data_IF_296476352205
#
_entry.id   IF_296476352205
#
_cell.length_a   1.000
_cell.length_b   1.000
_cell.length_c   1.000
_cell.angle_alpha   90.00
_cell.angle_beta   90.00
_cell.angle_gamma   90.00
#
_symmetry.space_group_name_H-M   'P 1'
#
loop_
_entity.id
_entity.type
_entity.pdbx_description
1 polymer ?
#
# COMPACT_ATOMS: atom_id res chain seq x y z
N UNK A 1 8.20 -31.40 63.22
CA UNK A 1 8.29 -29.94 62.09
C UNK A 1 7.56 -30.50 60.87
N UNK A 2 6.35 -29.93 60.26
CA UNK A 2 6.01 -30.48 59.20
C UNK A 2 5.79 -29.84 58.12
N UNK A 3 6.52 -29.54 57.29
CA UNK A 3 6.71 -28.67 56.27
C UNK A 3 5.69 -28.57 55.47
N UNK A 4 4.81 -27.12 55.19
CA UNK A 4 3.74 -26.94 54.51
C UNK A 4 4.47 -26.88 53.10
N UNK A 5 3.98 -27.49 52.15
CA UNK A 5 4.13 -26.82 51.35
C UNK A 5 3.21 -26.32 50.26
N UNK A 6 2.98 -24.95 50.69
CA UNK A 6 2.46 -24.16 49.41
C UNK A 6 2.44 -24.53 48.19
N UNK A 7 1.43 -24.70 47.38
CA UNK A 7 1.77 -24.85 45.94
C UNK A 7 0.75 -23.47 45.92
N UNK A 8 1.64 -22.64 45.03
CA UNK A 8 1.28 -21.45 44.08
C UNK A 8 0.65 -22.08 42.63
N UNK A 9 -0.40 -22.08 42.53
CA UNK A 9 -1.47 -22.01 41.22
C UNK A 9 -0.89 -20.62 40.53
N UNK A 10 -0.36 -20.40 39.68
CA UNK A 10 -0.29 -19.21 39.05
C UNK A 10 -1.43 -19.29 38.03
N UNK A 11 -2.13 -18.14 38.39
CA UNK A 11 -3.75 -18.09 37.39
C UNK A 11 -3.56 -18.12 35.47
N UNK A 12 -4.06 -19.16 35.37
CA UNK A 12 -4.00 -19.42 33.64
C UNK A 12 -5.00 -17.74 32.96
N UNK A 13 -4.33 -17.15 32.90
CA UNK A 13 -5.12 -15.85 31.74
C UNK A 13 -5.49 -16.59 30.78
N UNK A 14 -6.59 -17.23 30.17
CA UNK A 14 -7.20 -17.32 29.21
C UNK A 14 -6.70 -16.75 27.85
N UNK A 15 -6.10 -16.79 27.05
CA UNK A 15 -6.10 -15.34 25.92
C UNK A 15 -7.15 -14.73 25.51
N UNK A 16 -7.34 -13.69 25.29
CA UNK A 16 -8.35 -12.99 24.66
C UNK A 16 -8.53 -13.60 23.22
N UNK A 17 -9.88 -14.07 22.39
CA UNK A 17 -10.09 -14.64 21.66
C UNK A 17 -9.58 -13.17 20.54
N UNK A 18 -8.79 -14.04 19.72
CA UNK A 18 -8.72 -12.85 18.26
C UNK A 18 -9.52 -11.87 17.71
N UNK A 19 -9.63 -10.70 17.59
CA UNK A 19 -10.08 -9.82 17.03
C UNK A 19 -10.39 -10.21 15.42
N UNK A 20 -11.67 -10.53 15.17
CA UNK A 20 -11.89 -10.96 13.53
C UNK A 20 -12.39 -9.70 12.83
N UNK A 21 -11.97 -9.70 11.59
CA UNK A 21 -12.60 -8.58 10.72
C UNK A 21 -13.56 -9.03 10.16
N UNK A 22 -14.14 -8.26 8.82
CA UNK A 22 -14.39 -8.40 7.52
C UNK A 22 -15.72 -9.29 7.45
N UNK A 23 -16.28 -9.81 6.62
CA UNK A 23 -17.55 -9.95 5.57
C UNK A 23 -17.70 -11.14 4.80
N UNK A 24 -19.04 -11.96 5.66
CA UNK A 24 -18.71 -13.59 4.64
C UNK A 24 -17.77 -14.06 4.85
N UNK A 25 -17.18 -14.61 3.05
CA UNK A 25 -16.16 -15.73 3.31
C UNK A 25 -14.83 -15.16 3.49
N UNK A 26 -14.53 -13.29 3.70
CA UNK A 26 -13.42 -12.85 3.41
C UNK A 26 -12.97 -12.31 4.51
N UNK A 27 -12.74 -12.88 5.66
CA UNK A 27 -12.70 -12.32 7.60
C UNK A 27 -11.85 -12.94 7.74
N UNK A 28 -10.87 -12.51 8.81
CA UNK A 28 -9.25 -12.19 8.69
C UNK A 28 -9.04 -12.08 10.71
N UNK A 29 -8.31 -12.59 11.16
CA UNK A 29 -8.01 -13.07 12.35
C UNK A 29 -6.70 -11.41 12.25
N UNK A 30 -6.86 -10.60 12.75
CA UNK A 30 -5.86 -9.38 12.98
C UNK A 30 -4.79 -9.61 14.06
N UNK A 31 -3.67 -9.38 14.18
CA UNK A 31 -2.30 -9.13 14.77
C UNK A 31 -1.89 -8.03 14.56
N UNK A 32 -2.16 -6.85 15.34
CA UNK A 32 -1.80 -5.33 15.34
C UNK A 32 0.13 -5.48 15.75
N UNK A 33 0.25 -6.69 16.41
CA UNK A 33 1.80 -6.96 16.81
C UNK A 33 2.88 -7.83 16.00
N UNK A 34 2.40 -8.11 14.93
CA UNK A 34 2.85 -9.22 13.92
C UNK A 34 4.53 -8.74 13.76
N UNK A 35 5.12 -7.71 13.23
CA UNK A 35 6.27 -7.24 13.26
C UNK A 35 6.95 -7.00 14.64
N UNK A 36 8.09 -7.70 14.73
CA UNK A 36 8.65 -7.78 16.02
C UNK A 36 9.77 -7.13 15.80
N UNK A 37 10.06 -5.84 15.79
CA UNK A 37 10.95 -5.03 16.29
C UNK A 37 11.27 -4.01 16.93
N UNK A 38 12.52 -3.73 17.44
CA UNK A 38 12.80 -2.67 18.35
C UNK A 38 12.53 -1.36 17.88
N UNK A 39 11.99 -0.45 18.34
CA UNK A 39 11.70 1.20 17.82
C UNK A 39 13.08 1.73 18.36
N UNK A 40 14.02 1.21 18.79
CA UNK A 40 15.41 1.94 19.50
C UNK A 40 16.61 1.60 17.87
N UNK A 41 16.12 0.02 17.16
CA UNK A 41 17.16 -0.55 16.79
C UNK A 41 16.21 -0.10 15.07
N UNK A 42 15.03 -0.51 14.75
CA UNK A 42 14.57 -0.48 13.58
C UNK A 42 13.47 0.76 13.80
N UNK A 43 13.70 2.42 14.26
CA UNK A 43 12.53 2.67 14.38
C UNK A 43 11.61 3.68 12.67
N UNK A 44 10.09 3.70 13.00
CA UNK A 44 9.19 3.67 11.71
C UNK A 44 8.91 5.15 11.90
N UNK A 45 8.61 6.18 11.08
CA UNK A 45 7.47 7.40 11.10
C UNK A 45 5.99 6.65 10.55
N UNK A 46 6.01 6.28 9.34
CA UNK A 46 5.53 5.72 8.56
C UNK A 46 5.36 4.79 8.03
N UNK A 47 4.62 3.42 8.28
CA UNK A 47 5.00 2.14 7.66
C UNK A 47 3.84 2.57 6.16
N UNK A 48 4.57 1.98 5.08
CA UNK A 48 3.98 2.22 3.49
C UNK A 48 3.65 1.31 2.94
N UNK A 49 4.72 0.97 1.74
CA UNK A 49 4.46 -0.29 0.39
C UNK A 49 5.13 -1.43 1.47
N UNK A 50 4.59 -2.73 1.08
CA UNK A 50 5.25 -3.90 0.97
C UNK A 50 5.04 -4.68 0.41
N UNK A 51 6.08 -5.84 -0.34
CA UNK A 51 6.69 -6.66 -0.72
C UNK A 51 7.04 -8.08 -0.06
N UNK A 52 6.87 -8.99 -0.97
CA UNK A 52 7.32 -10.51 -0.47
C UNK A 52 8.59 -10.29 -1.82
N UNK A 53 9.86 -10.44 -1.22
CA UNK A 53 11.46 -11.09 -1.55
C UNK A 53 11.18 -12.66 -1.93
N UNK A 54 12.12 -12.72 -3.17
CA UNK A 54 12.30 -13.91 -3.79
C UNK A 54 12.66 -15.42 -2.35
N UNK A 55 13.18 -14.51 -1.09
CA UNK A 55 13.81 -15.22 -0.14
C UNK A 55 12.52 -15.41 0.55
N UNK A 56 11.14 -14.91 1.04
CA UNK A 56 9.97 -15.68 1.70
C UNK A 56 9.78 -14.26 2.65
N UNK A 57 10.87 -13.15 2.59
CA UNK A 57 11.00 -12.05 3.48
C UNK A 57 9.65 -11.31 2.77
N UNK A 58 9.22 -10.06 3.92
CA UNK A 58 8.75 -8.96 3.72
C UNK A 58 9.76 -7.82 3.78
N UNK A 59 9.28 -6.86 3.03
CA UNK A 59 10.22 -5.84 2.59
C UNK A 59 9.21 -4.72 3.11
N UNK A 60 8.87 -3.55 3.75
CA UNK A 60 9.00 -2.68 4.16
C UNK A 60 9.21 -1.71 3.60
N UNK A 61 8.73 -0.19 3.31
CA UNK A 61 9.01 0.56 2.95
C UNK A 61 8.74 1.73 4.35
N UNK A 62 9.79 2.73 4.52
CA UNK A 62 9.02 3.57 5.53
C UNK A 62 9.51 4.84 5.30
N UNK A 63 9.24 5.89 5.90
CA UNK A 63 9.70 7.65 5.65
C UNK A 63 10.40 7.62 6.89
N UNK A 64 10.91 6.86 7.68
CA UNK A 64 12.00 7.60 8.45
C UNK A 64 13.42 7.53 7.93
N UNK A 65 13.63 8.55 8.45
CA UNK A 65 15.21 9.09 7.84
C UNK A 65 16.39 8.31 8.55
N UNK A 66 16.49 7.49 9.87
CA UNK A 66 17.15 6.19 9.72
C UNK A 66 17.23 4.83 8.93
N UNK A 67 16.27 4.74 8.31
CA UNK A 67 15.21 3.39 7.39
C UNK A 67 14.67 3.99 6.24
N UNK A 68 15.17 2.94 5.01
CA UNK A 68 14.39 3.16 3.66
C UNK A 68 13.36 2.09 3.77
N UNK A 69 14.14 0.93 4.37
CA UNK A 69 13.03 -0.16 4.26
C UNK A 69 13.98 -1.20 5.58
N UNK A 70 12.88 -1.60 5.98
CA UNK A 70 12.76 -3.13 7.19
C UNK A 70 12.09 -4.57 6.31
N UNK A 71 13.35 -4.84 6.72
CA UNK A 71 13.15 -6.35 6.46
C UNK A 71 12.95 -7.29 7.39
N UNK A 72 11.82 -8.50 7.57
CA UNK A 72 10.97 -9.44 8.11
C UNK A 72 11.05 -10.61 7.73
N UNK A 73 11.28 -11.53 8.43
CA UNK A 73 10.53 -12.76 8.12
C UNK A 73 8.76 -12.85 8.20
N UNK A 74 8.43 -14.03 7.80
CA UNK A 74 6.82 -14.22 7.65
C UNK A 74 6.25 -14.40 9.30
N UNK A 75 6.90 -14.64 9.85
CA UNK A 75 6.91 -14.92 11.15
C UNK A 75 6.67 -13.50 12.13
N UNK A 76 7.23 -12.39 11.39
CA UNK A 76 7.19 -11.08 11.52
C UNK A 76 8.77 -10.69 12.50
N UNK A 77 9.89 -11.38 12.82
CA UNK A 77 11.12 -11.50 13.56
C UNK A 77 11.83 -10.19 12.31
N UNK A 78 12.09 -9.31 13.11
CA UNK A 78 12.88 -8.23 12.17
C UNK A 78 14.35 -9.04 12.24
N UNK A 79 14.55 -8.60 10.54
CA UNK A 79 15.98 -9.38 9.99
C UNK A 79 16.93 -8.37 10.03
N UNK A 80 16.56 -6.67 9.06
CA UNK A 80 17.46 -5.56 9.12
C UNK A 80 17.19 -5.04 8.65
N UNK A 81 17.58 -3.63 9.04
CA UNK A 81 17.28 -3.09 7.91
C UNK A 81 18.19 -2.54 6.49
N UNK A 82 17.51 -1.77 5.36
CA UNK A 82 18.36 -1.29 4.58
C UNK A 82 18.07 0.49 4.73
N UNK A 83 19.22 1.05 4.83
CA UNK A 83 19.58 2.32 5.16
C UNK A 83 20.70 3.18 3.82
N UNK A 84 20.00 3.64 2.80
CA UNK A 84 21.15 4.13 2.09
C UNK A 84 20.95 5.30 1.46
N UNK A 85 20.05 6.47 2.72
CA UNK A 85 19.24 7.64 2.56
C UNK A 85 18.43 8.11 1.41
N UNK A 86 17.59 7.39 1.23
CA UNK A 86 16.92 7.91 -0.20
C UNK A 86 15.19 9.09 0.18
N UNK A 87 15.32 8.67 1.92
CA UNK A 87 13.94 9.44 2.31
C UNK A 87 12.71 9.18 1.53
N UNK A 88 11.64 9.92 2.34
CA UNK A 88 10.22 9.88 1.54
C UNK A 88 9.70 8.59 1.01
N UNK A 89 10.24 7.68 1.73
CA UNK A 89 9.85 6.06 1.20
C UNK A 89 7.96 6.19 1.25
N UNK A 90 7.67 5.85 0.19
CA UNK A 90 6.24 5.73 -0.40
C UNK A 90 5.92 3.92 -1.12
N UNK A 91 6.03 4.24 -2.40
CA UNK A 91 5.48 3.23 -3.15
C UNK A 91 7.11 1.89 -2.80
N UNK A 92 6.69 0.92 -3.08
CA UNK A 92 7.66 -0.09 -3.40
C UNK A 92 7.00 -1.29 -4.64
N UNK A 93 8.05 -1.35 -5.64
CA UNK A 93 8.15 -2.37 -6.28
C UNK A 93 9.31 -3.53 -6.47
N UNK A 94 8.87 -5.11 -6.32
CA UNK A 94 9.90 -5.91 -6.46
C UNK A 94 9.86 -7.08 -7.32
N UNK A 95 10.68 -7.36 -8.34
CA UNK A 95 11.03 -7.83 -8.99
C UNK A 95 12.17 -8.59 -9.61
N UNK A 96 12.59 -9.18 -10.23
CA UNK A 96 13.42 -10.19 -10.52
C UNK A 96 13.71 -9.79 -12.22
N UNK A 97 15.12 -9.89 -12.60
CA UNK A 97 15.65 -9.41 -13.97
C UNK A 97 16.67 -10.20 -13.94
N UNK A 98 17.25 -11.03 -14.94
CA UNK A 98 18.54 -11.94 -15.16
C UNK A 98 19.20 -12.27 -14.02
N UNK A 99 18.35 -13.06 -12.91
CA UNK A 99 18.57 -13.52 -11.92
C UNK A 99 18.94 -12.18 -10.57
N UNK A 100 18.58 -11.36 -11.08
CA UNK A 100 18.87 -10.72 -9.68
C UNK A 100 17.31 -9.86 -9.09
N UNK A 101 17.64 -9.80 -7.64
CA UNK A 101 16.39 -9.54 -7.54
C UNK A 101 16.47 -7.88 -6.91
N UNK A 102 15.23 -7.18 -7.37
CA UNK A 102 15.79 -5.86 -7.38
C UNK A 102 14.08 -4.89 -6.31
N UNK A 103 14.30 -4.01 -5.84
CA UNK A 103 13.83 -3.35 -5.27
C UNK A 103 13.76 -1.85 -6.01
N UNK A 104 12.23 -1.10 -6.41
CA UNK A 104 12.30 0.18 -6.53
C UNK A 104 11.63 1.07 -5.87
N UNK A 105 12.69 1.78 -4.92
CA UNK A 105 11.87 2.60 -4.04
C UNK A 105 11.31 3.62 -4.76
N UNK A 106 10.13 4.39 -4.18
CA UNK A 106 9.74 5.90 -4.39
C UNK A 106 9.47 6.70 -3.05
N UNK A 107 10.30 7.86 -3.49
CA UNK A 107 10.50 9.03 -2.79
C UNK A 107 9.23 10.02 -3.19
N UNK A 108 8.31 9.99 -2.49
CA UNK A 108 7.11 10.93 -2.38
C UNK A 108 7.15 12.64 -2.46
N UNK A 109 8.49 12.63 -1.97
CA UNK A 109 8.94 14.13 -1.17
C UNK A 109 8.63 14.84 -0.61
N UNK A 110 7.53 13.74 0.28
CA UNK A 110 6.88 13.80 1.78
C UNK A 110 8.39 13.39 2.83
N UNK A 111 9.39 14.10 3.03
CA UNK A 111 10.34 13.68 3.87
C UNK A 111 9.95 13.80 5.24
N UNK A 112 9.29 13.24 6.36
CA UNK A 112 9.39 12.61 7.78
C UNK A 112 10.87 13.47 9.04
N UNK A 113 10.86 14.08 9.79
CA UNK A 113 11.77 14.08 10.81
C UNK A 113 11.92 13.04 11.62
N UNK A 114 12.87 12.95 12.02
CA UNK A 114 13.19 11.75 13.24
C UNK A 114 12.25 11.79 14.48
N UNK A 115 12.30 13.12 14.60
CA UNK A 115 11.07 12.88 16.28
C UNK A 115 9.94 13.85 15.64
N UNK A 116 9.02 13.50 16.31
CA UNK A 116 7.67 14.19 15.88
C UNK A 116 7.04 14.12 14.25
N UNK A 117 5.71 14.86 14.23
CA UNK A 117 5.46 14.87 12.64
C UNK A 117 5.76 16.17 12.32
N UNK A 118 6.42 16.29 11.55
CA UNK A 118 6.78 17.35 10.71
C UNK A 118 7.55 16.78 9.04
N UNK A 119 6.26 17.01 8.31
CA UNK A 119 6.90 16.75 7.28
C UNK A 119 7.63 17.78 6.03
N UNK A 120 8.34 17.65 5.51
CA UNK A 120 9.11 18.56 4.69
C UNK A 120 8.55 18.26 2.93
N UNK A 121 8.38 19.08 2.16
CA UNK A 121 7.82 18.88 1.31
C UNK A 121 8.94 19.22 0.14
N UNK A 122 9.49 18.16 -0.29
CA UNK A 122 11.09 18.65 -1.55
C UNK A 122 10.43 17.91 -2.79
N UNK A 123 11.29 18.00 -4.28
CA UNK A 123 11.09 16.76 -5.10
C UNK A 123 11.52 15.43 -4.68
N UNK A 124 9.97 14.32 -4.89
CA UNK A 124 10.66 13.40 -5.11
C UNK A 124 11.23 12.03 -6.01
N UNK A 125 11.86 11.12 -6.03
CA UNK A 125 12.34 10.66 -6.68
C UNK A 125 12.21 8.70 -6.74
N UNK A 126 12.41 8.39 -8.16
CA UNK A 126 12.71 6.67 -7.89
C UNK A 126 14.22 6.34 -8.03
N UNK A 127 14.50 5.04 -7.69
CA UNK A 127 15.32 4.68 -7.47
C UNK A 127 15.72 2.90 -7.34
N UNK A 128 16.06 2.63 -8.31
CA UNK A 128 16.09 1.35 -8.30
C UNK A 128 17.61 0.58 -7.63
N UNK A 129 17.09 -0.20 -6.79
CA UNK A 129 18.25 -0.48 -5.99
C UNK A 129 18.43 -2.24 -6.15
N UNK A 130 19.20 -3.34 -5.57
CA UNK A 130 19.25 -4.55 -5.12
C UNK A 130 18.78 -4.95 -3.56
N UNK A 131 18.36 -6.16 -3.78
CA UNK A 131 17.70 -6.24 -2.05
C UNK A 131 18.80 -6.44 -1.04
N UNK A 132 20.16 -6.32 -1.31
CA UNK A 132 21.37 -6.02 -0.32
C UNK A 132 21.54 -4.71 -0.20
N UNK A 133 21.13 -3.63 -0.78
CA UNK A 133 20.88 -2.02 -0.51
C UNK A 133 21.71 -0.97 -1.62
N UNK A 134 22.25 -2.03 -2.62
CA UNK A 134 23.44 -1.62 -3.49
C UNK A 134 22.43 -0.82 -4.52
N UNK A 135 22.44 0.60 -4.33
CA UNK A 135 22.10 1.08 -5.84
C UNK A 135 22.06 1.22 -6.95
N UNK A 136 21.36 0.83 -8.16
CA UNK A 136 21.98 0.31 -8.94
C UNK A 136 21.40 1.87 -10.19
N UNK A 137 20.35 2.11 -9.46
CA UNK A 137 20.04 3.73 -10.42
C UNK A 137 18.99 4.55 -10.13
N UNK A 138 19.10 5.98 -10.01
CA UNK A 138 17.94 6.99 -10.18
C UNK A 138 17.71 7.09 -11.12
N UNK A 139 15.96 7.67 -11.20
CA UNK A 139 15.98 7.71 -12.57
C UNK A 139 15.57 9.51 -12.51
N UNK A 140 16.04 10.26 -13.46
CA UNK A 140 15.09 11.54 -14.11
C UNK A 140 14.05 11.70 -13.53
N UNK A 141 13.62 13.08 -12.84
CA UNK A 141 12.55 13.45 -12.43
C UNK A 141 12.38 13.85 -13.77
N UNK A 142 11.09 14.26 -13.92
CA UNK A 142 10.60 15.04 -15.14
C UNK A 142 11.14 16.57 -15.74
N UNK A 143 11.82 17.13 -14.09
CA UNK A 143 12.28 18.90 -14.15
C UNK A 143 13.66 18.38 -14.77
N UNK A 144 14.50 17.20 -14.65
CA UNK A 144 15.88 16.74 -15.13
C UNK A 144 15.38 16.38 -17.03
N UNK A 145 14.24 16.49 -17.18
CA UNK A 145 14.05 15.71 -18.38
C UNK A 145 13.49 17.61 -19.39
N UNK A 146 13.66 18.35 -18.63
CA UNK A 146 13.01 19.44 -19.04
C UNK A 146 11.56 20.00 -19.53
N UNK A 147 10.94 18.67 -18.21
CA UNK A 147 9.25 18.47 -18.55
C UNK A 147 9.19 19.64 -17.85
N UNK A 148 7.92 20.75 -17.87
CA UNK A 148 7.32 21.45 -17.00
C UNK A 148 5.65 21.22 -16.19
N UNK A 149 6.07 19.75 -15.92
CA UNK A 149 4.89 19.01 -14.98
C UNK A 149 4.44 19.32 -13.68
N UNK A 150 5.42 20.40 -13.36
CA UNK A 150 5.03 20.71 -12.18
C UNK A 150 6.24 20.00 -11.03
N UNK A 151 6.20 19.80 -9.37
CA UNK A 151 7.01 19.08 -8.46
C UNK A 151 6.87 17.59 -8.39
N UNK A 152 7.57 16.75 -9.10
CA UNK A 152 7.42 15.41 -9.26
C UNK A 152 7.31 15.32 -7.58
N UNK A 153 6.02 14.54 -7.24
CA UNK A 153 5.62 14.07 -5.73
C UNK A 153 5.47 12.55 -5.92
N UNK A 154 5.84 11.78 -6.66
CA UNK A 154 5.29 10.20 -7.23
C UNK A 154 4.86 9.66 -6.00
N UNK A 155 3.86 8.91 -6.16
CA UNK A 155 2.97 7.98 -4.87
C UNK A 155 3.40 6.50 -5.06
N UNK A 156 3.51 6.05 -6.15
CA UNK A 156 3.99 4.43 -6.44
C UNK A 156 4.16 4.41 -7.74
N UNK A 157 4.79 2.96 -7.93
CA UNK A 157 5.28 1.97 -9.08
C UNK A 157 4.70 1.07 -9.41
N UNK A 158 4.35 0.57 -10.38
CA UNK A 158 3.90 -0.42 -11.22
C UNK A 158 5.02 -1.44 -12.15
N UNK A 159 5.22 -2.23 -12.29
CA UNK A 159 6.04 -3.22 -13.69
C UNK A 159 5.02 -3.61 -14.39
N UNK A 160 5.57 -2.97 -15.78
CA UNK A 160 4.53 -3.72 -17.11
C UNK A 160 4.96 -5.43 -17.65
N UNK A 161 4.11 -5.84 -18.43
CA UNK A 161 4.97 -7.23 -18.71
C UNK A 161 6.08 -7.17 -19.82
N UNK A 162 6.31 -5.72 -20.42
CA UNK A 162 7.26 -5.49 -21.47
C UNK A 162 8.69 -5.18 -20.64
N UNK A 163 8.41 -4.69 -19.31
CA UNK A 163 9.59 -4.88 -17.87
C UNK A 163 9.79 -3.31 -18.06
N UNK A 164 9.37 -2.46 -18.41
CA UNK A 164 9.04 -0.77 -18.30
C UNK A 164 8.30 -0.98 -16.94
N UNK A 165 8.49 0.51 -16.13
CA UNK A 165 7.89 1.12 -15.16
C UNK A 165 6.97 1.90 -15.32
N UNK A 166 6.20 1.86 -14.49
CA UNK A 166 4.83 2.82 -14.60
C UNK A 166 4.79 3.94 -13.34
N UNK A 167 5.17 5.18 -13.22
CA UNK A 167 5.06 5.91 -12.23
C UNK A 167 4.09 6.70 -12.24
N UNK A 168 3.43 7.13 -11.02
CA UNK A 168 2.22 7.68 -10.60
C UNK A 168 2.49 8.88 -10.07
N UNK A 169 2.60 9.89 -10.52
CA UNK A 169 2.65 11.39 -9.45
C UNK A 169 1.58 11.75 -9.28
N UNK A 170 1.07 11.40 -8.05
CA UNK A 170 -0.56 11.06 -7.86
C UNK A 170 -0.41 12.53 -6.69
N UNK A 171 1.22 13.31 -5.89
CA UNK A 171 0.99 14.21 -5.07
C UNK A 171 1.49 15.65 -5.85
N UNK A 172 1.68 15.32 -7.19
CA UNK A 172 2.17 16.10 -8.40
C UNK A 172 1.20 16.33 -9.30
N UNK A 173 1.41 16.27 -10.15
CA UNK A 173 0.78 16.38 -11.47
C UNK A 173 -0.17 15.30 -11.72
N UNK A 174 -0.63 14.12 -11.14
CA UNK A 174 -1.41 12.86 -11.05
C UNK A 174 -1.46 12.26 -12.76
N UNK A 175 -0.28 12.71 -13.07
CA UNK A 175 0.46 11.81 -14.26
C UNK A 175 1.29 10.96 -14.40
N UNK A 176 1.33 9.51 -15.30
CA UNK A 176 2.14 8.71 -15.29
C UNK A 176 2.81 8.40 -16.10
N UNK A 177 4.19 8.20 -15.53
CA UNK A 177 5.42 8.66 -16.65
C UNK A 177 5.71 6.94 -16.83
N UNK A 178 5.90 6.45 -17.74
CA UNK A 178 6.38 5.42 -18.32
C UNK A 178 7.88 5.20 -18.82
N UNK A 179 9.29 4.86 -17.81
CA UNK A 179 10.31 4.39 -17.97
C UNK A 179 11.16 2.78 -18.55
N UNK A 180 11.52 3.28 -19.35
CA UNK A 180 12.77 1.72 -18.80
C UNK A 180 13.67 2.26 -18.06
N UNK A 181 14.54 0.35 -17.60
CA UNK A 181 15.05 0.32 -16.66
C UNK A 181 16.03 1.28 -16.74
N UNK A 182 16.63 1.47 -18.04
CA UNK A 182 17.84 2.02 -17.71
C UNK A 182 17.46 3.47 -17.79
N UNK A 183 16.13 4.25 -17.45
CA UNK A 183 15.59 5.54 -16.77
C UNK A 183 15.32 6.26 -18.16
N UNK A 184 15.10 5.74 -19.18
CA UNK A 184 14.77 6.52 -20.77
C UNK A 184 13.15 7.14 -20.08
N UNK A 185 12.58 7.96 -20.36
CA UNK A 185 11.11 8.14 -20.82
C UNK A 185 10.62 7.71 -21.88
N UNK A 186 9.61 6.82 -21.94
CA UNK A 186 9.16 6.63 -22.93
C UNK A 186 7.87 7.34 -23.32
N UNK A 187 7.20 7.48 -22.19
CA UNK A 187 5.85 8.18 -22.64
C UNK A 187 5.32 8.58 -21.17
N UNK A 188 4.00 9.51 -21.32
CA UNK A 188 3.32 10.10 -20.20
C UNK A 188 2.32 10.14 -20.51
N UNK A 189 1.06 9.88 -19.75
CA UNK A 189 -0.40 10.09 -19.82
C UNK A 189 -1.15 9.92 -18.89
N UNK A 190 -2.37 10.31 -18.54
CA UNK A 190 -3.25 10.34 -17.44
C UNK A 190 -3.40 11.52 -17.08
N UNK A 191 -3.46 12.72 -15.77
CA UNK A 191 -3.23 13.48 -15.43
C UNK A 191 -5.38 14.40 -15.40
N UNK A 192 -5.40 15.68 -14.98
CA UNK A 192 -6.55 15.96 -15.13
C UNK A 192 -6.92 16.16 -16.07
N UNK A 193 -8.35 15.23 -16.49
CA UNK A 193 -9.33 15.90 -17.45
C UNK A 193 -10.35 16.07 -17.18
N UNK A 194 -12.08 16.31 -18.40
CA UNK A 194 -12.94 16.90 -17.95
C UNK A 194 -13.86 15.38 -18.33
N UNK A 195 -13.11 14.02 -18.97
CA UNK A 195 -13.95 13.02 -18.87
C UNK A 195 -13.66 11.95 -18.06
N UNK A 196 -14.15 10.82 -18.63
CA UNK A 196 -14.26 9.31 -17.38
C UNK A 196 -12.78 9.30 -17.08
N UNK A 197 -11.86 9.75 -18.07
CA UNK A 197 -9.80 9.35 -17.40
C UNK A 197 -9.43 10.31 -16.29
N UNK A 198 -10.09 11.19 -15.81
CA UNK A 198 -10.17 11.88 -15.18
C UNK A 198 -9.17 11.37 -14.19
N UNK A 199 -7.96 11.98 -13.54
CA UNK A 199 -7.07 11.53 -12.26
C UNK A 199 -7.02 12.70 -11.08
N UNK A 200 -7.40 12.24 -9.82
CA UNK A 200 -7.30 13.22 -8.79
C UNK A 200 -6.59 12.40 -7.66
N UNK A 201 -5.52 13.12 -7.19
CA UNK A 201 -4.65 12.14 -6.02
C UNK A 201 -4.56 10.54 -6.21
N UNK A 202 -3.63 10.25 -8.24
CA UNK A 202 -3.69 9.18 -8.14
C UNK A 202 -3.08 8.46 -7.39
N UNK A 203 -3.00 7.69 -5.94
CA UNK A 203 -2.54 7.34 -5.11
C UNK A 203 -1.71 5.76 -5.33
N UNK A 204 -1.89 5.21 -6.02
CA UNK A 204 -1.05 3.93 -6.50
C UNK A 204 -1.44 3.59 -7.78
N UNK A 205 -0.34 2.87 -8.30
CA UNK A 205 -0.66 2.22 -9.52
C UNK A 205 -0.41 0.55 -9.52
N UNK A 206 -1.39 -0.56 -10.15
CA UNK A 206 -0.93 -1.20 -10.17
C UNK A 206 -0.78 -2.32 -11.44
N UNK A 207 -0.81 -3.17 -12.30
CA UNK A 207 -0.54 -3.61 -13.63
C UNK A 207 -1.88 -5.35 -13.30
N UNK A 208 -2.46 -5.29 -13.86
CA UNK A 208 -2.92 -6.56 -13.68
C UNK A 208 -2.84 -6.94 -15.05
N UNK A 209 -1.59 -8.14 -15.68
CA UNK A 209 -1.02 -8.95 -16.35
C UNK A 209 -2.27 -9.69 -17.19
N UNK A 210 -3.27 -10.38 -16.11
CA UNK A 210 -3.73 -11.45 -16.97
C UNK A 210 -5.39 -10.96 -16.56
N UNK A 211 -6.15 -9.42 -17.01
CA UNK A 211 -7.26 -9.33 -17.35
C UNK A 211 -7.53 -10.01 -18.64
N UNK A 212 -8.92 -10.52 -18.94
CA UNK A 212 -8.95 -11.20 -20.08
C UNK A 212 -9.03 -10.26 -20.95
N UNK A 213 -9.28 -8.58 -20.98
CA UNK A 213 -9.21 -7.71 -22.34
C UNK A 213 -7.86 -7.25 -22.12
N UNK A 214 -6.79 -8.26 -22.04
CA UNK A 214 -5.11 -7.39 -22.02
C UNK A 214 -4.79 -7.09 -20.64
N UNK A 215 -3.74 -7.13 -20.52
CA UNK A 215 -3.08 -5.82 -19.37
C UNK A 215 -3.63 -4.63 -19.33
N UNK A 216 -3.99 -4.55 -18.28
CA UNK A 216 -4.84 -3.40 -17.72
C UNK A 216 -3.84 -2.73 -16.57
N UNK A 217 -3.71 -1.60 -16.26
CA UNK A 217 -3.12 -0.29 -15.52
C UNK A 217 -4.43 -0.11 -14.49
N UNK A 218 -4.50 -0.32 -13.33
CA UNK A 218 -4.98 0.27 -12.11
C UNK A 218 -4.68 1.41 -11.69
N UNK A 219 -5.99 2.45 -11.59
CA UNK A 219 -5.32 3.63 -11.01
C UNK A 219 -6.34 4.36 -9.87
N UNK A 220 -6.47 3.83 -8.75
CA UNK A 220 -6.89 4.45 -7.26
C UNK A 220 -6.99 6.14 -7.69
N UNK A 221 -8.06 6.60 -8.49
CA UNK A 221 -8.37 8.20 -8.15
C UNK A 221 -8.74 8.87 -6.93
N UNK A 222 -8.10 8.50 -5.76
CA UNK A 222 -8.61 8.87 -4.13
C UNK A 222 -9.86 9.52 -3.93
N UNK A 223 -9.27 10.85 -4.30
CA UNK A 223 -10.16 12.29 -4.36
C UNK A 223 -11.39 11.83 -5.01
N UNK A 224 -11.81 11.48 -5.60
CA UNK A 224 -12.58 10.86 -6.74
C UNK A 224 -13.44 9.64 -5.97
N UNK A 225 -12.91 9.14 -5.07
CA UNK A 225 -13.00 7.89 -4.48
C UNK A 225 -14.14 6.32 -5.13
N UNK A 226 -13.26 6.67 -6.54
CA UNK A 226 -12.81 5.47 -7.53
C UNK A 226 -11.50 4.77 -7.98
N UNK A 227 -11.63 3.73 -8.45
CA UNK A 227 -10.45 3.01 -9.05
C UNK A 227 -10.35 3.16 -10.63
N UNK A 228 -9.60 3.51 -11.47
CA UNK A 228 -10.10 3.55 -13.02
C UNK A 228 -8.70 2.64 -13.61
N UNK A 229 -9.66 1.82 -14.43
CA UNK A 229 -8.77 0.90 -15.48
C UNK A 229 -8.32 2.01 -16.84
N UNK A 230 -6.82 1.60 -17.18
CA UNK A 230 -6.67 2.01 -19.14
C UNK A 230 -5.51 0.54 -19.25
N UNK A 231 -6.07 0.59 -20.51
CA UNK A 231 -4.93 -0.01 -21.12
C UNK A 231 -3.74 0.36 -20.91
N UNK A 232 -2.47 0.07 -21.52
CA UNK A 232 -0.88 0.44 -21.20
C UNK A 232 -0.61 1.67 -22.20
N UNK A 233 -1.42 1.85 -22.97
CA UNK A 233 -1.38 3.29 -23.92
C UNK A 233 -2.38 4.17 -23.31
N UNK A 234 -2.88 3.84 -22.35
CA UNK A 234 -3.59 5.07 -21.64
C UNK A 234 -4.79 5.69 -21.69
N UNK A 235 -5.38 4.11 -22.50
CA UNK A 235 -6.76 4.85 -22.65
C UNK A 235 -7.76 3.99 -21.53
N UNK A 236 -8.75 5.27 -21.19
CA UNK A 236 -9.58 4.51 -20.07
C UNK A 236 -10.35 3.41 -20.27
N UNK A 237 -11.05 2.79 -20.02
CA UNK A 237 -11.69 1.45 -19.68
C UNK A 237 -12.77 0.79 -18.88
N UNK A 238 -12.67 1.52 -18.06
CA UNK A 238 -13.31 0.59 -16.92
C UNK A 238 -13.38 2.33 -15.17
N UNK A 239 -14.34 1.82 -15.01
CA UNK A 239 -14.22 2.58 -13.16
C UNK A 239 -14.90 1.81 -12.10
N UNK A 240 -14.39 1.37 -11.09
CA UNK A 240 -14.76 1.16 -10.24
C UNK A 240 -15.39 2.19 -9.19
N UNK A 241 -16.34 2.57 -8.51
CA UNK A 241 -16.85 3.25 -7.53
C UNK A 241 -16.79 2.74 -5.99
N UNK A 242 -16.54 3.64 -5.58
CA UNK A 242 -15.78 3.50 -3.95
C UNK A 242 -16.93 4.71 -2.79
N UNK A 243 -18.23 4.40 -2.96
CA UNK A 243 -19.02 5.63 -2.23
C UNK A 243 -17.74 5.85 -1.27
N UNK A 244 -17.31 7.08 -0.12
CA UNK A 244 -17.06 7.32 1.02
C UNK A 244 -15.84 6.62 1.35
N UNK A 245 -15.41 5.41 0.40
CA UNK A 245 -13.55 5.22 0.46
C UNK A 245 -12.53 5.74 -0.31
N UNK A 246 -11.42 5.97 0.73
CA UNK A 246 -10.48 6.74 -0.11
C UNK A 246 -9.74 5.49 -0.20
N UNK A 247 -9.32 4.72 -1.43
CA UNK A 247 -8.73 3.87 -1.66
C UNK A 247 -6.86 4.03 -1.58
N UNK A 248 -5.79 3.28 -1.57
CA UNK A 248 -4.85 3.22 -1.69
C UNK A 248 -4.65 2.34 -3.41
N UNK A 249 -3.25 1.57 -3.25
CA UNK A 249 -2.98 1.04 -3.84
C UNK A 249 -3.64 -0.53 -3.99
N UNK A 250 -3.86 -1.04 -5.47
CA UNK A 250 -4.70 -2.57 -5.37
C UNK A 250 -3.56 -3.46 -5.67
N UNK A 251 -4.00 -4.16 -4.53
CA UNK A 251 -3.19 -6.07 -5.07
C UNK A 251 -3.81 -6.95 -5.37
N UNK A 252 -3.42 -7.44 -6.71
CA UNK A 252 -4.20 -8.51 -7.09
C UNK A 252 -3.99 -10.03 -6.62
N UNK A 253 -4.51 -10.87 -6.19
CA UNK A 253 -4.39 -12.39 -5.73
C UNK A 253 -5.44 -13.21 -6.20
N UNK A 254 -5.38 -14.28 -6.88
CA UNK A 254 -6.21 -14.91 -7.35
C UNK A 254 -7.25 -14.21 -8.05
N UNK A 255 -8.49 -15.10 -7.10
CA UNK A 255 -9.96 -14.14 -7.82
C UNK A 255 -10.39 -12.46 -7.59
N UNK A 256 -9.67 -12.74 -6.51
CA UNK A 256 -9.57 -10.97 -5.71
C UNK A 256 -8.73 -10.02 -5.85
N UNK A 257 -9.74 -8.90 -5.43
CA UNK A 257 -8.63 -7.31 -5.87
C UNK A 257 -8.92 -6.67 -3.87
N UNK A 258 -7.74 -6.39 -3.76
CA UNK A 258 -7.40 -6.12 -2.08
C UNK A 258 -7.30 -4.77 -2.51
N UNK A 259 -7.65 -3.48 -1.36
CA UNK A 259 -6.89 -2.27 -0.99
C UNK A 259 -6.75 -2.23 0.30
N UNK A 260 -6.25 -0.80 0.58
CA UNK A 260 -6.26 -0.16 1.94
C UNK A 260 -6.89 1.33 1.67
N UNK A 261 -7.66 1.52 2.80
CA UNK A 261 -8.40 2.64 2.68
C UNK A 261 -8.00 3.72 3.62
N UNK A 262 -7.44 4.79 3.19
CA UNK A 262 -6.99 5.80 4.26
C UNK A 262 -7.77 6.44 5.01
N UNK A 263 -8.83 7.01 4.48
CA UNK A 263 -10.05 7.43 5.31
C UNK A 263 -11.30 6.86 4.21
N UNK A 264 -12.39 7.20 5.05
CA UNK A 264 -14.02 7.59 4.59
C UNK A 264 -14.65 8.50 4.92
N UNK A 265 -15.99 8.48 4.65
CA UNK A 265 -16.75 9.88 4.60
C UNK A 265 -17.87 9.48 6.15
N UNK A 266 -18.57 10.51 6.17
CA UNK A 266 -19.76 10.36 7.62
C UNK A 266 -20.88 10.23 6.38
N UNK A 267 -22.14 10.02 6.89
CA UNK A 267 -23.55 9.94 6.52
C UNK A 267 -23.79 11.33 5.15
N UNK A 268 -23.10 12.38 6.05
CA UNK A 268 -22.84 14.06 5.39
C UNK A 268 -22.11 13.81 4.11
N UNK A 269 -21.47 12.75 3.98
CA UNK A 269 -20.19 13.10 3.40
C UNK A 269 -19.07 13.58 3.52
N UNK A 270 -18.59 13.97 4.32
CA UNK A 270 -17.69 14.63 5.09
C UNK A 270 -16.65 13.74 5.70
N UNK A 271 -15.19 13.80 5.03
CA UNK A 271 -14.02 13.15 5.51
C UNK A 271 -14.00 13.00 6.63
N UNK A 272 -13.79 11.54 7.03
CA UNK A 272 -13.56 11.48 8.64
C UNK A 272 -12.19 11.69 9.03
N UNK A 273 -11.23 11.92 9.57
CA UNK A 273 -9.69 11.64 10.08
C UNK A 273 -9.75 10.36 10.97
N UNK A 274 -9.06 9.42 10.79
CA UNK A 274 -8.55 8.14 11.97
C UNK A 274 -9.14 7.28 11.21
N UNK A 275 -9.80 7.04 9.80
CA UNK A 275 -10.56 5.95 9.79
C UNK A 275 -10.69 5.21 8.74
N UNK A 276 -9.17 4.67 8.49
CA UNK A 276 -9.12 3.41 7.60
C UNK A 276 -10.10 2.49 7.78
N UNK A 277 -9.79 1.39 6.97
CA UNK A 277 -10.12 0.39 6.70
C UNK A 277 -9.52 -0.93 5.33
N UNK A 278 -9.77 -1.68 5.29
CA UNK A 278 -9.57 -2.50 4.30
C UNK A 278 -11.00 -2.48 2.84
N UNK A 279 -10.22 -3.40 2.38
CA UNK A 279 -11.56 -3.45 0.65
C UNK A 279 -10.86 -4.75 0.15
N UNK A 280 -11.99 -5.83 -0.10
CA UNK A 280 -11.49 -6.95 -0.94
C UNK A 280 -12.67 -6.97 -1.63
N UNK A 281 -12.39 -7.22 -3.19
CA UNK A 281 -13.27 -7.02 -4.03
C UNK A 281 -12.85 -8.64 -4.84
N UNK A 282 -14.66 -8.89 -5.69
CA UNK A 282 -14.22 -9.70 -6.33
C UNK A 282 -13.64 -9.42 -7.69
N UNK A 283 -12.53 -9.91 -8.43
CA UNK A 283 -11.66 -9.63 -9.66
C UNK A 283 -12.33 -9.61 -11.10
N UNK A 284 -13.67 -10.72 -10.90
CA UNK A 284 -14.46 -10.45 -12.27
C UNK A 284 -15.77 -9.62 -12.63
N UNK A 285 -16.42 -9.26 -10.70
CA UNK A 285 -17.61 -8.64 -11.21
C UNK A 285 -17.30 -7.03 -10.80
N UNK A 286 -16.29 -7.14 -9.53
CA UNK A 286 -15.99 -5.80 -9.40
C UNK A 286 -16.16 -5.25 -8.32
N UNK A 287 -17.20 -6.41 -7.82
CA UNK A 287 -18.27 -6.30 -6.06
C UNK A 287 -17.86 -6.10 -5.37
N UNK A 288 -17.55 -4.83 -4.45
CA UNK A 288 -16.80 -4.97 -3.18
C UNK A 288 -17.65 -6.81 -2.31
N UNK A 289 -16.53 -7.50 -1.92
CA UNK A 289 -17.18 -8.57 -1.05
C UNK A 289 -17.14 -9.00 0.55
N UNK A 290 -16.12 -7.70 1.07
CA UNK A 290 -16.03 -7.82 2.52
C UNK A 290 -14.93 -6.42 2.79
N UNK A 291 -15.15 -5.70 4.09
CA UNK A 291 -14.39 -4.30 4.28
C UNK A 291 -14.06 -4.20 5.90
N UNK A 292 -13.06 -5.26 5.44
CA UNK A 292 -12.22 -5.68 7.35
C UNK A 292 -12.08 -4.20 8.34
N UNK A 293 -12.45 -3.73 9.17
CA UNK A 293 -12.61 -2.33 9.80
C UNK A 293 -13.52 -1.59 9.36
N UNK A 294 -14.56 -1.64 8.49
CA UNK A 294 -15.25 -1.11 7.87
C UNK A 294 -17.08 -1.13 7.71
N UNK A 295 -18.06 -0.86 7.49
CA UNK A 295 -19.41 -1.24 7.46
C UNK A 295 -19.12 -2.50 6.47
N UNK A 296 -20.63 -3.54 6.44
CA UNK A 296 -20.99 -4.35 5.59
C UNK A 296 -21.29 -4.37 4.11
N UNK A 297 -20.41 -4.46 3.36
CA UNK A 297 -20.84 -3.69 2.05
C UNK A 297 -21.80 -4.31 1.46
N UNK A 298 -22.81 -2.83 0.65
CA UNK A 298 -24.68 -3.00 0.69
C UNK A 298 -24.79 -2.84 -0.53
N UNK A 299 -25.57 -3.62 -1.50
CA UNK A 299 -25.95 -3.09 -3.04
C UNK A 299 -27.37 -2.72 -3.11
N UNK A 300 -27.83 -1.46 -3.42
CA UNK A 300 -29.15 -1.43 -3.77
C UNK A 300 -29.33 -1.03 -5.32
N UNK A 301 -30.00 -1.25 -6.20
CA UNK A 301 -30.47 -1.11 -7.67
C UNK A 301 -29.00 -1.14 -7.78
N UNK A 302 -28.43 -2.26 -7.88
CA UNK A 302 -26.81 -3.02 -8.40
C UNK A 302 -25.34 -1.65 -8.13
N UNK A 303 -25.99 -1.00 -7.05
CA UNK A 303 -25.07 0.33 -6.62
C UNK A 303 -24.70 0.20 -5.41
N UNK A 304 -23.45 0.04 -5.50
CA UNK A 304 -23.27 0.01 -3.54
C UNK A 304 -23.14 1.24 -2.87
N UNK A 305 -23.52 1.05 -1.81
CA UNK A 305 -24.03 1.69 -0.93
C UNK A 305 -22.58 2.18 -0.06
N UNK A 306 -22.65 3.86 0.43
CA UNK A 306 -21.17 4.42 1.18
C UNK A 306 -20.86 3.08 1.99
N UNK A 307 -19.27 3.05 1.95
CA UNK A 307 -18.47 2.48 2.82
C UNK A 307 -17.86 3.78 3.84
N UNK A 308 -18.30 3.11 5.06
CA UNK A 308 -17.40 3.63 6.10
C UNK A 308 -16.41 2.78 7.32
N UNK A 309 -15.67 3.17 8.19
CA UNK A 309 -15.39 2.78 9.43
C UNK A 309 -16.26 2.11 10.14
N UNK A 310 -15.82 0.88 10.63
CA UNK A 310 -16.98 0.49 11.86
C UNK A 310 -16.42 0.41 12.66
N UNK A 311 -15.28 -0.16 12.64
CA UNK A 311 -13.92 -0.80 14.24
C UNK A 311 -13.03 0.29 13.83
N UNK A 312 -13.08 1.20 14.95
CA UNK A 312 -11.89 2.13 14.98
C UNK A 312 -10.55 1.44 15.54
N UNK A 313 -10.04 0.65 14.52
CA UNK A 313 -8.55 -0.02 14.72
C UNK A 313 -7.58 0.79 13.98
N UNK A 314 -7.93 0.65 12.67
CA UNK A 314 -6.86 1.48 11.76
C UNK A 314 -7.31 3.04 11.70
N UNK A 315 -5.93 3.76 11.63
CA UNK A 315 -6.27 5.02 11.45
C UNK A 315 -6.38 5.39 10.34
N UNK A 316 -5.16 5.19 9.03
CA UNK A 316 -5.14 5.17 7.93
C UNK A 316 -4.32 4.34 6.99
N UNK A 317 -5.21 3.27 6.59
CA UNK A 317 -4.63 2.13 6.32
C UNK A 317 -3.94 2.85 4.43
N UNK A 318 -2.51 2.53 4.17
CA UNK A 318 -2.00 3.13 3.27
C UNK A 318 -1.58 2.26 2.04
N UNK A 319 -1.18 0.66 2.25
CA UNK A 319 -0.47 -0.06 0.98
C UNK A 319 -0.87 -1.54 1.78
N UNK A 320 -1.00 -2.45 0.91
CA UNK A 320 -0.96 -3.79 1.37
C UNK A 320 -0.48 -4.73 0.81
N UNK A 321 0.60 -5.69 1.15
CA UNK A 321 0.45 -7.02 0.56
C UNK A 321 -0.23 -8.19 0.87
N UNK A 322 -0.27 -9.31 -0.03
CA UNK A 322 -1.07 -10.51 0.14
C UNK A 322 -0.40 -11.51 -0.31
N UNK A 323 -0.11 -12.10 0.46
CA UNK A 323 0.17 -13.42 0.26
C UNK A 323 -0.02 -14.68 -0.35
N UNK A 324 0.40 -15.67 -0.79
CA UNK A 324 -0.18 -16.79 -1.70
C UNK A 324 -0.87 -17.59 -0.63
N UNK A 325 -0.83 -17.31 0.87
CA UNK A 325 -2.40 -18.10 1.97
C UNK A 325 -3.46 -17.30 1.86
N UNK A 326 -3.36 -15.92 1.47
CA UNK A 326 -4.10 -15.11 1.10
C UNK A 326 -4.01 -14.05 2.80
N UNK A 327 -3.45 -14.06 3.71
CA UNK A 327 -3.10 -13.54 4.39
C UNK A 327 -2.50 -12.15 4.23
N UNK A 328 -2.84 -10.95 4.59
CA UNK A 328 -2.69 -9.57 4.39
C UNK A 328 -1.46 -9.08 5.38
N UNK A 329 -0.70 -7.86 4.67
CA UNK A 329 0.12 -7.22 5.48
C UNK A 329 0.02 -5.74 5.39
N UNK A 330 -0.61 -4.76 6.33
CA UNK A 330 -0.84 -4.00 6.23
C UNK A 330 -0.07 -3.09 6.63
N UNK A 331 0.46 -2.02 5.95
CA UNK A 331 1.31 -0.66 6.39
C UNK A 331 0.03 0.56 6.64
N UNK A 332 0.21 1.53 7.75
CA UNK A 332 -0.40 2.31 8.04
C UNK A 332 0.51 3.70 8.15
N UNK A 333 -0.77 4.55 7.30
CA UNK A 333 0.35 6.28 7.19
C UNK A 333 -0.28 6.87 8.52
N UNK A 334 0.49 7.79 9.65
CA UNK A 334 -0.03 8.62 10.21
C UNK A 334 -0.56 7.93 11.72
N UNK A 335 0.25 6.59 12.27
CA UNK A 335 -1.02 5.23 12.55
C UNK A 335 0.00 5.62 14.22
N UNK A 336 0.67 6.49 15.26
CA UNK A 336 1.52 6.59 15.98
C UNK A 336 2.66 5.70 15.92
N UNK A 337 3.47 5.95 15.09
CA UNK A 337 4.70 5.06 14.71
C UNK A 337 4.24 3.70 14.90
N UNK A 338 3.40 3.11 14.09
CA UNK A 338 2.65 1.33 14.17
C UNK A 338 3.45 0.84 12.88
N UNK A 339 4.34 -0.21 13.11
CA UNK A 339 4.16 -1.00 12.19
C UNK A 339 3.82 -1.89 11.94
N UNK A 340 3.45 -2.25 10.86
CA UNK A 340 2.81 -3.72 9.99
C UNK A 340 2.22 -4.16 10.56
N UNK A 341 0.71 -4.53 10.94
CA UNK A 341 0.10 -4.98 10.93
C UNK A 341 -0.31 -6.38 10.08
N UNK A 342 -0.91 -8.03 10.28
CA UNK A 342 -1.07 -8.80 9.53
C UNK A 342 -2.21 -9.13 10.26
N UNK A 343 -3.28 -9.68 8.78
CA UNK A 343 -4.87 -10.31 9.02
C UNK A 343 -4.97 -11.46 8.38
N UNK A 344 -4.88 -12.94 9.02
CA UNK A 344 -4.89 -13.99 8.50
C UNK A 344 -6.21 -14.39 8.56
N UNK A 345 -5.85 -14.74 6.94
CA UNK A 345 -7.51 -15.68 6.55
C UNK A 345 -8.34 -16.72 7.21
N UNK A 346 -9.02 -16.58 7.79
CA UNK A 346 -10.25 -17.61 8.82
C UNK A 346 -10.73 -18.70 7.69
N UNK A 347 -10.13 -19.60 7.55
CA UNK A 347 -10.63 -20.93 6.99
C UNK A 347 -12.07 -21.14 7.50
#
# INVERSE_FOLDING_TARGET
MRLLALLFIAPLFAAEPPVVLGHGPARYSLDLKWAKADPAVAPVVNSHALAEGKDGRIYLVTDHPKNDFLVFEKDGRYVRSISVGLGGGHGLEIFEQDGVEYLVHVDSGWHMAAEGWNPSAVEGRITLLTTDGKVVRKFPTPKELGLSDGKFMPCDVARTPAGTLLIVDGYGSNLIYEFSLEGKLLKKWGGPTKDAANLSNAHGISVDATDPRGPLVWVPSRAQNQIKAFTLDGKHVDTIDLPGAFAGQLFFRGDKIYTAVCWSKDAAGKRLAQSGFLLVLDRTTKKVLSAPGGNEPRYVDGKLQPLSQAQPIFKHGHDLFVDSAGDIYLGEWNADRRYPSKLTLVK
#
